data_IF_364142434745
#
_entry.id   IF_364142434745
#
_cell.length_a   1.000
_cell.length_b   1.000
_cell.length_c   1.000
_cell.angle_alpha   90.00
_cell.angle_beta   90.00
_cell.angle_gamma   90.00
#
_symmetry.space_group_name_H-M   'P 1'
#
loop_
_entity.id
_entity.type
_entity.pdbx_description
1 polymer ?
#
# COMPACT_ATOMS: atom_id res chain seq x y z
N UNK A 1 -7.90 -14.32 -12.85
CA UNK A 1 -8.06 -15.35 -12.05
C UNK A 1 -9.16 -14.60 -10.87
N UNK A 2 -10.31 -15.21 -10.35
CA UNK A 2 -11.01 -15.29 -8.91
C UNK A 2 -10.53 -16.02 -8.05
N UNK A 3 -10.17 -15.25 -6.94
CA UNK A 3 -9.85 -15.92 -5.51
C UNK A 3 -11.58 -16.39 -4.74
N UNK A 4 -11.29 -17.70 -4.58
CA UNK A 4 -12.08 -18.78 -4.12
C UNK A 4 -12.75 -17.92 -2.07
N UNK A 5 -11.38 -16.69 -1.97
CA UNK A 5 -10.98 -16.32 -0.91
C UNK A 5 -11.83 -15.41 -0.40
N UNK A 6 -12.40 -15.00 1.06
CA UNK A 6 -12.67 -13.62 1.51
C UNK A 6 -11.28 -13.04 1.70
N UNK A 7 -11.38 -11.98 1.06
CA UNK A 7 -9.65 -11.27 0.80
C UNK A 7 -9.75 -10.13 0.98
N UNK A 8 -11.19 -9.45 1.63
CA UNK A 8 -11.48 -8.01 2.07
C UNK A 8 -10.78 -7.96 3.47
N UNK A 9 -10.61 -6.55 4.36
CA UNK A 9 -10.19 -5.71 4.93
C UNK A 9 -11.20 -5.21 5.66
N UNK A 10 -10.77 -4.65 6.99
CA UNK A 10 -11.42 -3.23 7.61
C UNK A 10 -10.32 -2.70 8.06
N UNK A 11 -10.34 -1.50 8.71
CA UNK A 11 -9.23 -0.77 9.22
C UNK A 11 -9.40 -0.62 10.83
N UNK A 12 -8.30 -1.43 11.55
CA UNK A 12 -7.87 -0.89 12.67
C UNK A 12 -8.14 0.75 13.74
N UNK A 13 -7.85 0.80 14.84
CA UNK A 13 -7.68 2.35 15.39
C UNK A 13 -6.68 2.81 14.68
N UNK A 14 -5.41 2.45 14.00
CA UNK A 14 -3.97 2.79 13.77
C UNK A 14 -4.26 2.86 12.89
N UNK A 15 -5.77 2.94 12.02
CA UNK A 15 -6.10 2.82 10.72
C UNK A 15 -5.08 2.06 9.54
N UNK A 16 -4.82 1.18 10.23
CA UNK A 16 -4.07 -0.45 9.75
C UNK A 16 -4.87 -1.18 9.27
N UNK A 17 -4.77 -2.10 8.22
CA UNK A 17 -5.66 -3.15 7.71
C UNK A 17 -5.88 -4.48 8.44
N UNK A 18 -7.15 -4.89 8.76
CA UNK A 18 -7.33 -6.45 9.25
C UNK A 18 -8.27 -6.82 8.60
N UNK A 19 -7.70 -8.54 8.16
CA UNK A 19 -8.37 -8.89 7.62
C UNK A 19 -9.64 -9.18 8.04
N UNK A 20 -10.97 -8.79 7.37
CA UNK A 20 -12.49 -9.32 7.59
C UNK A 20 -12.14 -11.31 8.17
N UNK A 21 -11.43 -11.75 7.44
CA UNK A 21 -11.44 -13.58 7.97
C UNK A 21 -9.72 -14.13 7.84
N UNK A 22 -9.17 -14.01 8.77
CA UNK A 22 -7.45 -14.45 8.59
C UNK A 22 -7.20 -15.70 8.15
N UNK A 23 -8.47 -16.68 8.46
CA UNK A 23 -8.19 -17.84 7.97
C UNK A 23 -8.71 -18.27 5.99
N UNK A 24 -9.76 -17.15 6.04
CA UNK A 24 -9.60 -17.41 4.36
C UNK A 24 -8.61 -16.43 3.65
N UNK A 25 -8.51 -15.91 4.00
CA UNK A 25 -7.29 -14.66 3.75
C UNK A 25 -5.85 -15.60 3.51
N UNK A 26 -5.41 -16.44 4.67
CA UNK A 26 -4.58 -17.61 4.08
C UNK A 26 -4.67 -18.48 3.45
N UNK A 27 -5.59 -18.98 3.04
CA UNK A 27 -6.26 -20.06 2.04
C UNK A 27 -6.01 -19.13 0.45
N UNK A 28 -6.22 -18.01 0.24
CA UNK A 28 -6.50 -17.52 -0.55
C UNK A 28 -5.06 -16.78 -1.14
N UNK A 29 -3.82 -16.54 0.07
CA UNK A 29 -3.03 -16.66 -0.26
C UNK A 29 -1.95 -17.77 -1.40
N UNK A 30 -2.39 -18.78 0.19
CA UNK A 30 -1.85 -20.26 -0.85
C UNK A 30 -2.13 -20.57 -2.11
N UNK A 31 -3.63 -20.09 -2.43
CA UNK A 31 -4.23 -20.23 -3.67
C UNK A 31 -3.83 -19.43 -4.68
N UNK A 32 -3.54 -18.27 -4.61
CA UNK A 32 -2.44 -17.22 -5.03
C UNK A 32 -1.08 -17.59 -5.78
N UNK A 33 -0.51 -18.67 -5.01
CA UNK A 33 0.71 -18.82 -4.59
C UNK A 33 1.17 -20.18 -5.71
N UNK A 34 -0.20 -21.14 -5.34
CA UNK A 34 0.17 -22.19 -6.48
C UNK A 34 -0.21 -21.55 -7.63
N UNK A 35 -0.61 -20.86 -8.12
CA UNK A 35 -1.09 -19.93 -9.71
C UNK A 35 0.08 -18.93 -10.03
N UNK A 36 1.37 -19.41 -9.46
CA UNK A 36 2.07 -18.04 -9.65
C UNK A 36 2.77 -18.74 -11.27
N UNK A 37 2.70 -19.83 -11.48
CA UNK A 37 3.04 -20.68 -12.75
C UNK A 37 2.45 -20.13 -14.12
N UNK A 38 1.43 -18.46 -13.95
CA UNK A 38 0.78 -18.12 -15.12
C UNK A 38 1.98 -16.84 -15.17
N UNK A 39 2.34 -17.06 -16.28
CA UNK A 39 3.79 -15.75 -16.58
C UNK A 39 2.92 -14.46 -16.48
N UNK A 40 1.79 -14.34 -17.30
CA UNK A 40 1.45 -13.00 -17.29
C UNK A 40 0.71 -12.27 -16.46
N UNK A 41 0.48 -13.11 -15.68
CA UNK A 41 -0.04 -12.58 -14.02
C UNK A 41 0.95 -12.83 -13.40
N UNK A 42 1.93 -12.92 -13.10
CA UNK A 42 3.32 -13.11 -12.05
C UNK A 42 2.92 -12.00 -11.44
N UNK A 43 3.53 -11.10 -12.10
CA UNK A 43 3.59 -9.84 -11.34
C UNK A 43 3.01 -9.19 -10.34
N UNK A 44 1.43 -9.11 -11.39
CA UNK A 44 -0.09 -8.94 -10.33
C UNK A 44 0.11 -9.93 -9.65
N UNK A 45 0.32 -11.19 -9.79
CA UNK A 45 -0.29 -12.11 -8.33
C UNK A 45 0.39 -11.86 -7.00
N UNK A 46 2.26 -12.20 -7.52
CA UNK A 46 3.03 -11.56 -6.55
C UNK A 46 3.00 -10.17 -5.39
N UNK A 47 2.78 -8.94 -6.48
CA UNK A 47 1.95 -8.07 -5.82
C UNK A 47 0.45 -7.83 -4.65
N UNK A 48 -0.60 -8.82 -5.24
CA UNK A 48 -1.61 -9.30 -4.34
C UNK A 48 -1.07 -10.25 -2.98
N UNK A 49 -0.80 -11.11 -3.42
CA UNK A 49 0.51 -12.02 -2.10
C UNK A 49 0.76 -10.99 -1.68
N UNK A 50 2.03 -10.16 -2.11
CA UNK A 50 2.74 -9.19 -1.19
C UNK A 50 1.65 -8.10 0.15
N UNK A 51 0.60 -7.66 -0.57
CA UNK A 51 -0.37 -6.95 0.24
C UNK A 51 -1.16 -7.56 1.14
N UNK A 52 -1.69 -8.84 0.82
CA UNK A 52 -2.85 -9.75 1.81
C UNK A 52 -1.48 -10.58 2.75
N UNK A 53 -0.37 -10.89 2.36
CA UNK A 53 0.58 -11.10 3.38
C UNK A 53 0.78 -10.41 4.92
N UNK A 54 1.06 -8.48 4.28
CA UNK A 54 0.85 -7.76 5.18
C UNK A 54 -0.15 -7.75 6.09
N UNK A 55 -1.50 -7.27 5.84
CA UNK A 55 -2.41 -7.57 6.15
C UNK A 55 -2.60 -8.74 7.24
N UNK A 56 -2.20 -10.36 7.12
CA UNK A 56 -2.19 -11.06 7.11
C UNK A 56 -0.89 -11.31 8.84
N UNK A 57 -0.05 -10.40 9.01
CA UNK A 57 0.55 -9.72 9.45
C UNK A 57 2.52 -10.81 9.36
N UNK A 58 1.82 -10.89 8.06
CA UNK A 58 3.45 -12.05 7.72
C UNK A 58 4.53 -11.00 6.72
N UNK A 59 4.46 -9.69 7.90
CA UNK A 59 5.81 -8.77 6.86
C UNK A 59 6.93 -8.86 5.82
N UNK A 60 7.91 -10.18 6.42
CA UNK A 60 8.97 -10.99 5.64
C UNK A 60 8.46 -12.07 4.24
N UNK A 61 7.62 -12.26 3.87
CA UNK A 61 6.64 -12.53 2.69
C UNK A 61 6.19 -11.66 1.73
N UNK A 62 5.35 -10.63 2.50
CA UNK A 62 5.27 -9.61 2.38
C UNK A 62 6.18 -9.08 1.29
N UNK A 63 7.41 -8.88 1.71
CA UNK A 63 8.50 -8.04 1.42
C UNK A 63 9.26 -8.76 0.00
N UNK A 64 9.22 -10.21 0.43
CA UNK A 64 9.88 -11.16 -0.70
C UNK A 64 8.65 -10.83 -1.82
N UNK A 65 7.68 -11.07 -1.65
CA UNK A 65 6.56 -11.38 -2.87
C UNK A 65 6.39 -9.81 -3.67
N UNK A 66 6.72 -8.81 -2.89
CA UNK A 66 6.72 -7.04 -3.58
C UNK A 66 7.78 -7.30 -4.23
N UNK A 67 8.86 -7.43 -4.11
CA UNK A 67 10.53 -7.91 -4.48
C UNK A 67 10.42 -8.21 -5.51
N UNK A 68 9.79 -9.29 -5.65
CA UNK A 68 9.38 -10.61 -6.89
C UNK A 68 8.81 -9.80 -8.00
N UNK A 69 7.46 -8.55 -7.40
CA UNK A 69 6.65 -7.97 -8.78
C UNK A 69 7.36 -6.87 -9.10
N UNK A 70 8.23 -6.23 -8.10
CA UNK A 70 9.41 -5.00 -9.07
C UNK A 70 10.18 -5.24 -9.92
N UNK A 71 10.94 -6.75 -9.84
CA UNK A 71 11.46 -7.36 -10.47
C UNK A 71 10.86 -7.64 -12.20
N UNK A 72 9.84 -8.59 -11.53
CA UNK A 72 9.06 -8.39 -12.85
C UNK A 72 8.88 -7.81 -14.12
N UNK A 73 8.31 -6.83 -13.17
CA UNK A 73 7.79 -5.50 -13.61
C UNK A 73 9.02 -4.25 -14.18
N UNK A 74 10.37 -4.92 -13.68
CA UNK A 74 11.87 -4.01 -14.28
C UNK A 74 11.83 -4.97 -15.39
N UNK A 75 12.00 -6.29 -15.51
CA UNK A 75 12.65 -7.06 -16.77
C UNK A 75 11.31 -7.02 -17.73
N UNK A 76 10.04 -6.05 -17.57
CA UNK A 76 9.08 -6.19 -19.01
C UNK A 76 8.94 -4.47 -18.88
N UNK A 77 9.89 -3.47 -18.60
CA UNK A 77 9.81 -2.03 -18.38
C UNK A 77 8.29 -1.41 -18.41
N UNK A 78 8.16 -1.88 -17.20
CA UNK A 78 6.50 -1.55 -16.68
C UNK A 78 6.24 -0.98 -15.45
N UNK A 79 6.99 0.77 -15.89
CA UNK A 79 6.92 1.72 -14.74
C UNK A 79 5.80 1.84 -13.89
N UNK A 80 4.73 1.75 -14.47
CA UNK A 80 3.31 1.46 -13.66
C UNK A 80 3.29 0.73 -12.69
N UNK A 81 3.72 -0.67 -12.84
CA UNK A 81 3.78 -1.62 -12.25
C UNK A 81 4.95 -1.91 -11.46
N UNK A 82 6.03 -0.98 -11.35
CA UNK A 82 7.37 -0.81 -10.55
C UNK A 82 6.62 0.19 -9.53
N UNK A 83 5.92 1.14 -9.50
CA UNK A 83 5.79 2.32 -9.02
C UNK A 83 4.76 2.00 -7.70
N UNK A 84 3.54 0.97 -8.40
CA UNK A 84 2.57 0.79 -7.42
C UNK A 84 3.10 -0.43 -6.32
N UNK A 85 4.63 -1.31 -6.80
CA UNK A 85 4.89 -2.25 -5.84
C UNK A 85 5.94 -1.74 -4.99
N UNK A 86 6.61 -1.04 -4.94
CA UNK A 86 7.62 0.35 -4.32
C UNK A 86 6.71 1.02 -3.39
N UNK A 87 5.72 1.46 -3.77
CA UNK A 87 4.50 2.00 -2.87
C UNK A 87 3.69 0.84 -2.07
N UNK A 88 3.70 -0.01 -2.18
CA UNK A 88 3.14 -1.13 -1.45
C UNK A 88 4.09 -1.86 -0.42
N UNK A 89 5.83 -1.75 -1.29
CA UNK A 89 6.68 -2.03 -0.18
C UNK A 89 7.21 -1.05 0.61
N UNK A 90 6.94 0.03 0.50
CA UNK A 90 7.23 1.32 1.40
C UNK A 90 6.08 1.12 2.63
N UNK A 91 4.75 0.78 2.45
CA UNK A 91 3.78 0.43 3.50
C UNK A 91 4.08 -0.58 4.17
N UNK A 92 4.65 -1.56 3.72
CA UNK A 92 5.33 -2.82 4.69
C UNK A 92 6.47 -2.55 5.35
N UNK A 93 7.50 -1.83 4.84
CA UNK A 93 8.58 -1.42 6.04
C UNK A 93 8.01 -0.33 6.92
N UNK A 94 7.16 0.52 6.51
CA UNK A 94 6.24 1.57 7.70
C UNK A 94 5.55 0.44 8.66
N UNK A 95 4.71 -1.20 8.20
CA UNK A 95 4.03 -1.71 9.02
C UNK A 95 5.09 -1.85 10.35
N UNK A 96 5.99 -2.45 9.66
CA UNK A 96 7.69 -2.94 10.77
C UNK A 96 8.44 -1.73 11.34
N UNK A 97 7.89 -0.42 11.41
CA UNK A 97 8.48 0.49 12.01
C UNK A 97 9.96 0.27 11.77
N UNK A 98 10.22 0.28 10.43
CA UNK A 98 11.30 0.85 9.50
C UNK A 98 11.20 1.99 8.47
N UNK A 99 10.73 3.01 9.37
CA UNK A 99 10.65 4.57 8.58
C UNK A 99 12.00 4.85 7.81
N UNK A 100 12.70 4.63 8.17
CA UNK A 100 13.73 4.55 6.95
C UNK A 100 14.01 3.76 6.12
N UNK A 101 13.83 2.64 6.03
CA UNK A 101 13.45 2.16 4.75
C UNK A 101 12.19 2.66 4.12
N UNK A 102 11.16 2.90 4.61
CA UNK A 102 10.14 3.17 3.77
C UNK A 102 10.37 4.92 3.35
N UNK A 103 10.95 5.94 4.18
CA UNK A 103 11.08 6.90 3.48
C UNK A 103 12.43 7.02 2.89
N UNK A 104 12.99 6.11 2.39
CA UNK A 104 14.16 5.80 0.97
C UNK A 104 13.28 5.69 -0.21
N UNK A 105 12.46 4.69 -0.30
CA UNK A 105 11.22 4.30 -1.28
C UNK A 105 10.49 5.44 -1.36
N UNK A 106 9.68 6.13 -0.29
CA UNK A 106 9.21 7.24 -0.63
C UNK A 106 9.80 8.27 -1.18
N UNK A 107 11.37 8.75 -0.78
CA UNK A 107 11.87 10.19 -1.62
C UNK A 107 12.08 9.16 -3.18
N UNK A 108 12.12 8.28 -3.61
CA UNK A 108 12.70 7.75 -4.79
C UNK A 108 10.82 7.76 -5.69
N UNK A 109 10.26 7.20 -5.24
CA UNK A 109 8.62 7.41 -5.46
C UNK A 109 8.58 8.84 -5.90
N UNK A 110 8.79 9.89 -4.90
CA UNK A 110 8.09 11.46 -5.43
C UNK A 110 9.02 11.79 -6.62
N UNK A 111 10.16 10.83 -6.83
CA UNK A 111 10.83 11.84 -7.94
C UNK A 111 10.46 11.21 -9.39
N UNK A 112 9.47 9.89 -9.41
CA UNK A 112 8.71 9.19 -10.74
C UNK A 112 7.02 9.89 -10.48
N UNK A 113 6.63 10.16 -9.65
CA UNK A 113 5.46 10.46 -9.20
C UNK A 113 4.71 11.62 -10.70
N UNK A 114 5.71 12.65 -10.96
CA UNK A 114 5.11 13.60 -12.04
C UNK A 114 4.92 12.30 -13.57
N UNK A 115 5.63 11.59 -13.48
CA UNK A 115 4.86 10.45 -14.82
C UNK A 115 4.19 9.30 -14.27
N UNK A 116 3.59 9.76 -13.08
CA UNK A 116 2.62 8.73 -12.88
C UNK A 116 1.40 9.76 -12.04
N UNK A 117 0.58 10.81 -12.42
CA UNK A 117 -0.13 11.80 -11.84
C UNK A 117 -1.47 10.89 -10.93
N UNK A 118 -1.79 9.71 -11.74
CA UNK A 118 -2.79 8.76 -11.55
C UNK A 118 -2.62 8.33 -9.79
N UNK A 119 -2.00 8.31 -9.42
CA UNK A 119 -1.22 7.83 -8.19
C UNK A 119 -1.16 8.79 -7.49
N UNK A 120 -1.31 9.99 -7.27
CA UNK A 120 -0.34 10.76 -6.61
C UNK A 120 -1.30 10.50 -5.15
N UNK A 121 -2.61 10.66 -5.40
CA UNK A 121 -3.42 10.68 -4.07
C UNK A 121 -2.61 9.38 -3.30
N UNK A 122 -2.68 8.29 -3.80
CA UNK A 122 -2.36 7.12 -3.33
C UNK A 122 -1.06 7.37 -2.82
N UNK A 123 0.04 8.13 -3.14
CA UNK A 123 1.33 7.98 -2.69
C UNK A 123 1.48 8.92 -1.46
N UNK A 124 0.40 10.34 -1.32
CA UNK A 124 0.42 11.03 -0.07
C UNK A 124 -0.49 10.72 1.06
N UNK A 125 -1.35 9.96 0.69
CA UNK A 125 -2.10 8.88 1.50
C UNK A 125 -1.38 7.63 2.42
N UNK A 126 -0.55 7.02 1.67
CA UNK A 126 0.54 6.41 2.42
C UNK A 126 1.57 6.33 2.97
N UNK A 127 1.93 7.51 2.10
CA UNK A 127 3.41 8.67 2.58
C UNK A 127 3.03 9.42 4.60
N UNK A 128 1.50 9.78 4.18
CA UNK A 128 0.62 10.49 5.27
C UNK A 128 0.56 9.38 6.70
N UNK A 129 0.34 8.20 6.16
CA UNK A 129 0.51 7.11 7.13
C UNK A 129 1.79 6.53 8.29
N UNK A 130 2.49 6.68 7.01
CA UNK A 130 3.72 6.25 7.68
C UNK A 130 4.76 7.38 8.82
N UNK A 131 4.35 8.96 8.29
CA UNK A 131 4.54 10.01 8.74
C UNK A 131 3.85 9.74 10.15
N UNK A 132 2.64 9.55 9.78
CA UNK A 132 2.09 9.72 11.13
C UNK A 132 2.37 8.55 12.23
N UNK A 133 2.98 7.49 11.75
CA UNK A 133 2.93 5.97 12.90
C UNK A 133 4.52 6.74 13.16
N UNK A 134 5.31 7.23 12.43
CA UNK A 134 6.94 7.58 13.02
C UNK A 134 6.87 9.16 13.74
N UNK A 135 5.63 9.82 14.14
CA UNK A 135 5.29 10.92 14.90
C UNK A 135 5.42 12.04 14.00
N UNK A 136 5.68 12.39 13.08
CA UNK A 136 6.01 13.44 12.25
C UNK A 136 4.73 14.10 11.69
N UNK A 137 3.29 14.08 13.13
CA UNK A 137 1.80 14.86 12.37
C UNK A 137 1.84 16.07 11.56
N UNK A 138 3.19 16.68 11.40
CA UNK A 138 3.16 18.18 10.56
C UNK A 138 3.30 17.68 9.01
N UNK A 139 4.02 16.82 8.80
CA UNK A 139 3.95 16.12 7.19
C UNK A 139 3.08 15.40 6.74
N UNK A 140 2.61 14.72 8.12
CA UNK A 140 1.88 13.41 8.02
C UNK A 140 0.37 14.57 7.49
N UNK A 141 -0.04 15.27 8.15
CA UNK A 141 -1.05 16.06 7.83
C UNK A 141 -1.20 16.78 6.68
N UNK A 142 0.25 17.15 6.30
CA UNK A 142 0.41 18.05 4.94
C UNK A 142 0.32 17.03 3.62
N UNK A 143 0.81 15.63 4.04
CA UNK A 143 0.22 14.64 2.81
C UNK A 143 -1.43 14.19 2.60
N UNK A 144 -1.67 14.02 3.78
CA UNK A 144 -3.49 13.77 3.69
C UNK A 144 -3.93 14.73 3.08
N UNK A 145 -3.50 16.38 3.17
CA UNK A 145 -4.21 17.44 2.66
C UNK A 145 -4.72 17.54 1.12
N UNK A 146 -2.66 17.28 1.05
CA UNK A 146 -2.65 16.53 -0.65
C UNK A 146 -3.53 15.57 -1.66
N UNK A 147 -3.73 14.29 -0.69
CA UNK A 147 -4.45 13.53 -0.97
C UNK A 147 -5.90 13.43 -1.14
N UNK A 148 -6.12 14.45 0.00
CA UNK A 148 -7.79 14.68 0.09
C UNK A 148 -8.05 15.95 -1.17
N UNK A 149 -7.31 16.44 -1.34
CA UNK A 149 -7.69 17.84 -2.25
C UNK A 149 -7.75 17.04 -3.86
N UNK A 150 -6.99 16.26 -4.25
CA UNK A 150 -6.78 15.33 -5.58
C UNK A 150 -7.72 14.14 -5.31
N UNK A 151 -8.52 13.65 -4.26
CA UNK A 151 -9.53 12.45 -4.44
C UNK A 151 -10.76 13.35 -4.45
N UNK A 152 -11.02 14.80 -3.72
CA UNK A 152 -12.09 15.53 -4.01
C UNK A 152 -12.01 15.79 -5.80
N UNK A 153 -11.40 16.12 -6.48
CA UNK A 153 -11.44 15.83 -7.90
C UNK A 153 -11.97 14.86 -8.42
N UNK A 154 -11.61 13.66 -7.98
CA UNK A 154 -11.58 12.32 -8.57
C UNK A 154 -13.00 12.12 -7.87
N UNK A 155 -13.48 12.16 -6.90
CA UNK A 155 -15.17 11.93 -6.74
C UNK A 155 -15.18 10.90 -6.04
N UNK A 156 -14.06 9.95 -5.25
CA UNK A 156 -13.93 8.94 -4.53
C UNK A 156 -14.54 8.76 -3.48
N UNK A 157 -15.75 9.22 -2.80
CA UNK A 157 -16.43 9.63 -1.02
C UNK A 157 -15.90 8.04 -0.61
N UNK A 158 -15.50 6.86 -0.64
CA UNK A 158 -15.25 6.08 0.46
C UNK A 158 -13.11 6.74 0.51
N UNK A 159 -12.84 7.14 -0.75
CA UNK A 159 -11.29 7.71 -0.41
C UNK A 159 -11.12 8.84 0.25
N UNK A 160 -12.10 10.01 0.15
CA UNK A 160 -12.04 11.23 0.74
C UNK A 160 -12.82 10.78 2.01
N UNK A 161 -13.82 9.87 2.34
CA UNK A 161 -13.90 9.63 4.14
C UNK A 161 -12.94 9.31 4.47
N UNK A 162 -12.29 8.34 4.04
CA UNK A 162 -10.46 7.76 4.98
C UNK A 162 -9.53 9.07 5.12
N UNK A 163 -9.35 9.63 4.27
CA UNK A 163 -8.54 10.68 4.23
C UNK A 163 -8.81 11.60 5.31
N UNK A 164 -10.68 12.21 5.19
CA UNK A 164 -10.88 12.85 6.48
C UNK A 164 -10.94 12.42 7.48
N UNK A 165 -10.74 11.11 7.83
CA UNK A 165 -10.38 10.69 9.25
C UNK A 165 -8.64 10.51 9.78
N UNK A 166 -8.23 10.61 8.48
CA UNK A 166 -6.73 11.25 9.04
C UNK A 166 -6.38 11.94 9.02
N UNK A 167 -6.82 13.09 8.77
CA UNK A 167 -6.53 14.67 9.27
C UNK A 167 -7.06 14.52 10.56
N UNK A 168 -8.33 14.47 10.83
CA UNK A 168 -8.72 14.60 12.36
C UNK A 168 -8.03 14.05 13.27
N UNK A 169 -7.70 12.71 12.95
CA UNK A 169 -6.77 12.01 14.11
C UNK A 169 -5.36 12.30 14.00
N UNK A 170 -4.36 13.51 13.63
CA UNK A 170 -3.31 13.94 13.19
C UNK A 170 -3.82 15.69 13.84
N UNK A 171 -5.30 16.06 14.03
CA UNK A 171 -5.24 17.33 14.52
C UNK A 171 -6.16 16.67 15.90
N UNK A 172 -6.34 16.01 16.29
CA UNK A 172 -6.33 15.72 17.91
C UNK A 172 -5.26 15.09 18.59
N UNK A 173 -4.26 15.13 17.79
CA UNK A 173 -2.76 14.63 18.40
C UNK A 173 -2.03 16.13 18.82
N UNK A 174 -2.40 17.17 18.42
CA UNK A 174 -1.67 18.80 18.66
C UNK A 174 -2.07 19.14 19.56
#
# INVERSE_FOLDING_TARGET
>A
MNIPFEMGYTFDENLREKPISLAEMKQGILFLKEHLHERSLYGKNCGLIGVYERIAGNLSDSKYYLQEAIEYYTQTDNIQGIFINKLRLAHTYHWESNFSAANTIFAELLQTLPDLPAYEDFFYQHYGKSKLDEGDFQTALTCFQKALQIRLQKGNEELIHSTKLCIAYCMSRR
#
